data_IF_021839824755
#
_entry.id   IF_021839824755
#
_cell.length_a   1.000
_cell.length_b   1.000
_cell.length_c   1.000
_cell.angle_alpha   90.00
_cell.angle_beta   90.00
_cell.angle_gamma   90.00
#
_symmetry.space_group_name_H-M   'P 1'
#
loop_
_entity.id
_entity.type
_entity.pdbx_description
1 polymer ?
#
# COMPACT_ATOMS: atom_id res chain seq x y z
N UNK A 1 80.67 -3.19 -46.44
CA UNK A 1 79.54 -3.00 -47.40
C UNK A 1 78.72 -4.52 -47.15
N UNK A 2 77.51 -4.83 -46.37
CA UNK A 2 76.17 -3.58 -46.06
C UNK A 2 75.61 -4.42 -45.37
N UNK A 3 74.94 -3.65 -44.44
CA UNK A 3 73.98 -3.58 -43.11
C UNK A 3 72.77 -3.76 -43.40
N UNK A 4 71.92 -4.86 -43.20
CA UNK A 4 70.22 -5.12 -44.00
C UNK A 4 69.57 -5.00 -42.53
N UNK A 5 70.00 -4.32 -41.14
CA UNK A 5 68.60 -4.17 -40.64
C UNK A 5 67.00 -4.72 -41.14
N UNK A 6 66.64 -5.75 -40.54
CA UNK A 6 65.68 -6.14 -40.66
C UNK A 6 64.80 -5.78 -39.84
N UNK A 7 63.99 -4.29 -40.18
CA UNK A 7 63.21 -3.92 -39.50
C UNK A 7 61.81 -4.45 -39.16
N UNK A 8 61.68 -5.52 -38.43
CA UNK A 8 60.63 -5.78 -37.90
C UNK A 8 59.81 -4.81 -37.02
N UNK A 9 58.87 -4.17 -37.99
CA UNK A 9 57.85 -3.16 -37.85
C UNK A 9 56.99 -4.13 -37.50
N UNK A 10 56.72 -4.29 -36.28
CA UNK A 10 55.58 -5.13 -35.27
C UNK A 10 54.23 -4.17 -35.73
N UNK A 11 53.26 -3.94 -36.70
CA UNK A 11 52.15 -4.26 -37.06
C UNK A 11 51.56 -4.81 -36.03
N UNK A 12 51.08 -4.12 -34.46
CA UNK A 12 50.55 -4.39 -33.66
C UNK A 12 49.88 -3.81 -34.02
N UNK A 13 48.26 -4.39 -34.42
CA UNK A 13 47.30 -4.27 -34.91
C UNK A 13 46.27 -4.55 -33.02
N UNK A 14 46.16 -3.28 -32.69
CA UNK A 14 45.52 -3.59 -31.69
C UNK A 14 44.28 -3.68 -31.66
N UNK A 15 43.79 -4.62 -31.36
CA UNK A 15 42.56 -5.36 -31.73
C UNK A 15 41.59 -4.64 -30.20
N UNK A 16 41.49 -3.20 -30.76
CA UNK A 16 40.72 -2.98 -29.54
C UNK A 16 38.88 -3.72 -29.55
N UNK A 17 39.15 -4.55 -29.12
CA UNK A 17 37.98 -5.07 -28.92
C UNK A 17 36.73 -3.90 -28.30
N UNK A 18 36.22 -3.56 -29.55
CA UNK A 18 34.46 -2.28 -28.75
C UNK A 18 34.20 -3.39 -27.88
N UNK A 19 34.31 -3.07 -26.35
CA UNK A 19 33.10 -3.55 -25.32
C UNK A 19 31.33 -3.00 -25.94
N UNK A 20 30.66 -3.89 -25.47
CA UNK A 20 29.31 -3.94 -25.52
C UNK A 20 29.05 -2.62 -24.69
N UNK A 21 29.37 -1.51 -24.49
CA UNK A 21 29.15 0.01 -24.44
C UNK A 21 30.46 1.07 -25.29
N UNK A 22 30.84 0.38 -26.23
CA UNK A 22 31.56 1.31 -27.21
C UNK A 22 30.63 1.60 -28.59
N UNK A 23 30.64 2.82 -28.93
CA UNK A 23 30.01 2.91 -29.71
C UNK A 23 30.41 2.56 -31.01
N UNK A 24 29.52 2.38 -31.86
CA UNK A 24 29.82 1.97 -33.42
C UNK A 24 30.46 2.93 -34.33
N UNK A 25 31.04 2.13 -35.19
CA UNK A 25 32.34 2.76 -36.35
C UNK A 25 31.05 3.92 -36.72
N UNK A 26 30.17 4.24 -37.29
CA UNK A 26 29.41 5.37 -37.36
C UNK A 26 28.76 6.31 -35.82
N UNK A 27 29.37 5.65 -34.97
CA UNK A 27 28.75 6.60 -33.58
C UNK A 27 27.62 6.57 -32.85
N UNK A 28 26.97 5.05 -33.05
CA UNK A 28 25.35 4.70 -32.90
C UNK A 28 26.18 3.58 -31.77
N UNK A 29 24.49 3.28 -30.96
CA UNK A 29 24.68 2.87 -29.56
C UNK A 29 22.97 2.43 -29.94
N UNK A 30 23.02 1.06 -29.44
CA UNK A 30 21.60 0.13 -29.24
C UNK A 30 20.62 1.10 -28.55
N UNK A 31 19.34 0.70 -28.97
CA UNK A 31 18.09 1.96 -28.74
C UNK A 31 18.21 2.04 -27.18
N UNK A 32 17.93 3.50 -26.82
CA UNK A 32 18.08 3.75 -25.24
C UNK A 32 19.50 4.58 -24.52
N UNK A 33 20.14 4.51 -25.66
CA UNK A 33 21.64 4.68 -25.55
C UNK A 33 21.68 5.48 -26.24
N UNK A 34 22.63 7.02 -25.81
CA UNK A 34 23.56 7.98 -26.88
C UNK A 34 25.01 7.78 -26.94
N UNK A 35 25.42 7.93 -27.60
CA UNK A 35 27.03 7.68 -27.96
C UNK A 35 27.98 9.13 -27.30
N UNK A 36 28.81 9.22 -26.18
CA UNK A 36 29.02 10.51 -25.73
C UNK A 36 30.79 9.89 -25.57
N UNK A 37 31.35 10.62 -25.88
CA UNK A 37 32.92 10.15 -25.80
C UNK A 37 33.58 9.27 -26.69
N UNK A 38 32.64 8.33 -27.50
CA UNK A 38 32.98 7.03 -28.01
C UNK A 38 32.46 5.90 -26.95
N UNK A 39 31.66 6.06 -26.03
CA UNK A 39 31.06 5.28 -25.32
C UNK A 39 29.53 5.65 -25.18
N UNK A 40 28.79 4.19 -25.08
CA UNK A 40 27.50 4.08 -25.13
C UNK A 40 26.80 4.60 -23.87
N UNK A 41 26.17 5.72 -23.47
CA UNK A 41 25.80 6.51 -22.33
C UNK A 41 23.61 5.87 -22.09
N UNK A 42 23.54 5.86 -21.26
CA UNK A 42 22.21 5.93 -21.11
C UNK A 42 21.21 6.79 -21.03
N UNK A 43 20.30 7.13 -22.05
CA UNK A 43 19.41 8.38 -22.35
C UNK A 43 19.07 8.33 -21.48
N UNK A 44 19.18 9.56 -20.71
CA UNK A 44 18.46 10.16 -19.52
C UNK A 44 16.17 11.11 -19.73
N UNK A 45 16.99 11.51 -21.10
CA UNK A 45 15.20 11.18 -21.95
C UNK A 45 14.12 10.47 -22.15
N UNK A 46 14.77 9.11 -21.98
CA UNK A 46 13.97 7.80 -22.00
C UNK A 46 13.29 7.83 -20.94
N UNK A 47 12.15 7.41 -20.67
CA UNK A 47 11.64 6.72 -19.64
C UNK A 47 12.13 5.58 -19.07
N UNK A 48 12.53 5.63 -17.60
CA UNK A 48 13.41 4.77 -16.37
C UNK A 48 12.07 3.55 -16.18
N UNK A 49 11.81 2.74 -17.16
CA UNK A 49 11.39 1.36 -17.55
C UNK A 49 11.73 0.42 -16.18
N UNK A 50 10.73 0.37 -15.31
CA UNK A 50 10.15 -0.54 -14.48
C UNK A 50 9.46 -1.86 -15.04
N UNK A 51 9.82 -3.04 -14.56
CA UNK A 51 9.72 -3.99 -15.32
C UNK A 51 8.57 -4.68 -14.70
N UNK A 52 7.53 -4.53 -15.44
CA UNK A 52 5.97 -4.98 -15.62
C UNK A 52 5.41 -6.30 -15.14
N UNK A 53 4.88 -6.89 -13.70
CA UNK A 53 4.48 -8.15 -13.92
C UNK A 53 3.55 -8.26 -14.98
N UNK A 54 3.59 -9.37 -15.33
CA UNK A 54 2.70 -9.96 -16.51
C UNK A 54 1.75 -11.11 -15.65
N UNK A 55 0.45 -11.12 -17.38
CA UNK A 55 -0.50 -12.08 -16.35
C UNK A 55 0.23 -13.50 -17.17
N UNK A 56 -0.10 -14.52 -17.29
CA UNK A 56 -0.45 -15.75 -17.94
C UNK A 56 -0.28 -15.83 -19.07
N UNK A 57 0.65 -16.21 -19.87
CA UNK A 57 0.68 -16.55 -21.46
C UNK A 57 0.79 -15.22 -21.82
N UNK A 58 1.39 -14.27 -21.24
CA UNK A 58 1.80 -13.12 -21.62
C UNK A 58 3.71 -12.72 -21.82
N UNK A 59 4.27 -12.38 -23.29
CA UNK A 59 5.45 -12.00 -23.37
C UNK A 59 5.02 -10.66 -23.41
N UNK A 60 6.41 -10.34 -22.61
CA UNK A 60 7.20 -8.89 -23.05
C UNK A 60 8.23 -8.65 -24.24
N UNK A 61 7.73 -7.75 -25.12
CA UNK A 61 8.43 -7.60 -26.36
C UNK A 61 9.08 -6.13 -26.01
N UNK A 62 10.01 -5.78 -26.39
CA UNK A 62 10.83 -4.69 -26.77
C UNK A 62 10.43 -3.85 -27.90
N UNK A 63 10.09 -2.49 -27.97
CA UNK A 63 9.70 -1.67 -28.98
C UNK A 63 10.55 -0.45 -28.76
N UNK A 64 10.79 -0.11 -30.11
CA UNK A 64 11.41 1.61 -30.22
C UNK A 64 10.49 2.75 -30.67
N UNK A 65 10.41 3.79 -29.43
CA UNK A 65 9.78 4.85 -30.17
C UNK A 65 9.97 5.76 -30.79
N UNK A 66 9.25 6.37 -31.92
CA UNK A 66 10.19 7.21 -32.50
C UNK A 66 11.21 8.26 -32.25
N UNK A 67 11.96 8.24 -31.01
CA UNK A 67 12.81 8.81 -30.73
C UNK A 67 14.02 8.13 -30.13
N UNK A 68 13.60 6.65 -30.80
CA UNK A 68 14.78 5.43 -30.55
C UNK A 68 14.61 5.12 -29.35
N UNK A 69 13.77 5.42 -27.82
CA UNK A 69 13.70 4.65 -26.72
C UNK A 69 12.96 3.29 -26.81
N UNK A 70 13.90 2.39 -25.82
CA UNK A 70 13.05 1.13 -25.87
C UNK A 70 11.63 1.68 -24.71
N UNK A 71 10.76 0.76 -25.26
CA UNK A 71 9.43 0.80 -24.83
C UNK A 71 8.36 -0.89 -24.72
N UNK A 72 8.74 -1.20 -23.56
CA UNK A 72 7.59 -2.31 -23.01
C UNK A 72 6.03 -2.60 -24.14
N UNK A 73 6.30 -3.78 -24.87
CA UNK A 73 4.71 -4.04 -25.14
C UNK A 73 4.61 -5.64 -24.71
N UNK A 74 3.72 -5.58 -24.19
CA UNK A 74 3.03 -6.88 -23.82
C UNK A 74 1.93 -7.50 -24.68
N UNK A 75 2.48 -9.16 -25.30
CA UNK A 75 1.53 -9.35 -26.06
C UNK A 75 1.11 -10.69 -25.32
N UNK A 76 -0.46 -10.99 -25.22
CA UNK A 76 -0.65 -12.12 -24.46
C UNK A 76 -1.60 -12.94 -25.56
N UNK A 77 -1.35 -14.52 -25.59
CA UNK A 77 -1.91 -15.47 -26.57
C UNK A 77 -1.82 -16.46 -26.03
N UNK A 78 -2.98 -17.52 -26.49
CA UNK A 78 -2.96 -18.85 -25.95
C UNK A 78 -1.83 -19.46 -25.92
N UNK A 79 -1.43 -19.49 -27.31
CA UNK A 79 0.19 -20.40 -27.98
C UNK A 79 1.00 -20.22 -26.92
N UNK A 80 1.06 -19.26 -26.01
CA UNK A 80 2.09 -18.97 -25.11
C UNK A 80 1.85 -19.79 -23.67
N UNK A 81 1.14 -20.73 -23.47
CA UNK A 81 0.68 -21.68 -22.87
C UNK A 81 0.98 -22.56 -23.11
N UNK A 82 1.63 -23.11 -24.65
CA UNK A 82 1.55 -24.31 -25.08
C UNK A 82 3.35 -24.66 -24.19
N UNK A 83 3.42 -25.97 -24.12
CA UNK A 83 4.70 -26.83 -23.69
C UNK A 83 4.42 -27.95 -24.14
N UNK A 84 4.80 -28.30 -25.18
CA UNK A 84 5.04 -29.37 -25.97
C UNK A 84 3.09 -29.64 -26.76
N UNK A 85 2.90 -30.49 -26.14
CA UNK A 85 1.13 -31.20 -26.72
C UNK A 85 0.39 -30.63 -25.35
N UNK A 86 0.58 -29.98 -24.14
CA UNK A 86 0.24 -29.72 -23.31
C UNK A 86 -0.05 -27.97 -23.18
N UNK A 87 -0.96 -27.37 -22.69
CA UNK A 87 -1.34 -25.95 -22.35
C UNK A 87 -1.54 -26.07 -20.95
N UNK A 88 0.00 -24.84 -20.56
CA UNK A 88 0.14 -24.84 -18.36
C UNK A 88 -1.33 -24.06 -19.04
N UNK A 89 -1.48 -24.24 -17.37
CA UNK A 89 -2.72 -23.65 -16.71
C UNK A 89 -2.30 -22.48 -16.05
N UNK A 90 -3.15 -21.34 -15.79
CA UNK A 90 -2.65 -19.99 -15.07
C UNK A 90 -1.71 -20.34 -14.16
N UNK A 91 -0.86 -19.04 -13.52
CA UNK A 91 -0.16 -19.93 -12.78
C UNK A 91 1.05 -20.36 -13.07
N UNK A 92 1.20 -21.14 -13.57
CA UNK A 92 2.27 -21.82 -14.59
C UNK A 92 2.90 -21.66 -15.78
N UNK A 93 4.19 -21.36 -15.74
CA UNK A 93 5.16 -21.60 -17.33
C UNK A 93 5.52 -22.69 -17.85
N UNK A 94 5.86 -22.83 -19.31
CA UNK A 94 6.62 -24.23 -19.95
C UNK A 94 8.01 -23.67 -19.41
N UNK A 95 8.35 -25.18 -19.14
CA UNK A 95 10.10 -25.44 -18.75
C UNK A 95 10.39 -25.73 -20.20
N UNK A 96 11.04 -24.78 -21.22
CA UNK A 96 11.37 -25.77 -22.36
C UNK A 96 12.42 -26.92 -22.47
N UNK A 97 13.26 -26.81 -21.19
CA UNK A 97 14.39 -27.95 -21.15
C UNK A 97 13.49 -29.59 -21.02
N UNK A 98 12.54 -29.19 -20.04
CA UNK A 98 11.48 -30.24 -19.28
C UNK A 98 10.58 -30.96 -19.97
N UNK A 99 10.05 -29.86 -20.53
CA UNK A 99 8.50 -29.45 -21.69
C UNK A 99 7.73 -30.04 -20.34
N UNK A 100 8.02 -29.74 -18.98
CA UNK A 100 6.72 -29.53 -17.91
C UNK A 100 6.08 -27.95 -17.80
N UNK A 101 5.21 -27.89 -17.33
CA UNK A 101 4.57 -26.65 -16.84
C UNK A 101 4.79 -26.26 -15.17
N UNK A 102 5.66 -25.59 -14.73
CA UNK A 102 6.23 -25.30 -13.58
C UNK A 102 6.02 -24.01 -13.03
N UNK A 103 5.86 -23.65 -11.94
CA UNK A 103 5.28 -22.40 -10.84
C UNK A 103 6.24 -21.41 -11.97
N UNK A 104 5.37 -20.16 -11.97
CA UNK A 104 6.22 -18.93 -12.73
C UNK A 104 6.45 -18.43 -11.59
N UNK A 105 8.43 -18.33 -12.48
CA UNK A 105 9.46 -17.78 -12.01
C UNK A 105 9.45 -16.11 -11.67
N UNK A 106 9.00 -15.54 -12.08
CA UNK A 106 8.30 -14.03 -11.83
C UNK A 106 6.93 -13.93 -10.61
N UNK A 107 6.80 -15.10 -9.97
CA UNK A 107 5.97 -14.75 -8.77
C UNK A 107 6.66 -14.94 -7.93
N UNK A 108 5.90 -14.68 -6.50
CA UNK A 108 6.49 -14.73 -5.24
C UNK A 108 6.22 -16.49 -4.60
N UNK A 109 7.49 -16.90 -4.80
CA UNK A 109 7.25 -18.01 -3.69
C UNK A 109 7.24 -18.04 -2.01
N UNK A 110 5.65 -17.94 -1.93
CA UNK A 110 5.45 -17.72 -0.14
C UNK A 110 5.06 -19.42 0.64
N UNK A 111 5.74 -19.44 1.16
CA UNK A 111 5.10 -20.28 2.08
C UNK A 111 5.26 -20.04 3.34
N UNK A 112 3.72 -20.23 3.71
CA UNK A 112 2.91 -19.82 4.78
C UNK A 112 3.34 -21.34 5.95
N UNK A 113 3.80 -20.11 7.47
CA UNK A 113 4.06 -21.54 8.16
C UNK A 113 2.83 -22.39 8.46
N UNK A 114 2.73 -23.89 8.64
CA UNK A 114 1.60 -24.34 9.33
C UNK A 114 1.51 -24.00 10.74
N UNK A 115 -0.53 -23.49 10.37
CA UNK A 115 -1.13 -23.05 12.04
C UNK A 115 -1.96 -23.66 12.02
N UNK A 116 -2.14 -24.51 13.41
CA UNK A 116 -2.91 -25.52 13.74
C UNK A 116 -4.54 -24.61 13.79
N UNK A 117 -5.88 -25.38 12.93
CA UNK A 117 -6.79 -25.42 12.62
C UNK A 117 -6.91 -24.08 11.52
N UNK A 118 -5.95 -23.50 10.68
CA UNK A 118 -5.88 -23.31 9.85
C UNK A 118 -5.74 -23.72 8.31
N UNK A 119 -6.49 -23.85 6.99
CA UNK A 119 -6.30 -24.30 5.94
C UNK A 119 -5.50 -23.36 5.40
N UNK A 120 -4.47 -23.69 4.26
CA UNK A 120 -4.37 -22.86 3.05
C UNK A 120 -4.50 -23.25 1.95
N UNK A 121 -5.33 -22.51 1.19
CA UNK A 121 -5.80 -22.87 -0.34
C UNK A 121 -4.90 -22.39 -1.16
N UNK A 122 -4.47 -22.32 -2.29
CA UNK A 122 -3.77 -21.92 -3.26
C UNK A 122 -4.50 -21.29 -4.32
N UNK A 123 -4.98 -19.90 -4.17
CA UNK A 123 -5.49 -19.36 -5.43
C UNK A 123 -5.31 -18.39 -6.44
N UNK A 124 -5.35 -17.96 -7.72
CA UNK A 124 -4.75 -16.79 -8.68
C UNK A 124 -4.99 -15.57 -8.03
N UNK A 125 -3.81 -14.64 -7.86
CA UNK A 125 -3.79 -13.00 -8.18
C UNK A 125 -4.13 -12.66 -9.09
N UNK A 126 -4.39 -10.95 -9.34
CA UNK A 126 -4.72 -10.34 -10.40
C UNK A 126 -3.53 -10.65 -11.45
N UNK A 127 -2.58 -11.03 -10.99
CA UNK A 127 -0.92 -11.16 -11.90
C UNK A 127 -1.32 -12.71 -12.62
N UNK A 128 -2.18 -13.29 -11.80
CA UNK A 128 -2.03 -14.74 -12.15
C UNK A 128 -1.08 -16.22 -11.69
N UNK A 129 -0.19 -15.50 -10.22
CA UNK A 129 0.43 -15.72 -9.39
C UNK A 129 -0.51 -16.76 -8.47
N UNK A 130 0.29 -17.85 -8.17
CA UNK A 130 -0.45 -18.74 -6.96
C UNK A 130 0.06 -18.49 -5.54
N UNK A 131 -1.10 -18.06 -5.10
CA UNK A 131 -1.00 -17.74 -3.95
C UNK A 131 -1.54 -17.84 -2.87
N UNK A 132 -1.35 -18.13 -1.41
CA UNK A 132 -1.47 -18.96 -0.68
C UNK A 132 -2.66 -18.10 0.38
N UNK A 133 -3.89 -18.70 0.15
CA UNK A 133 -4.88 -18.03 1.10
C UNK A 133 -5.41 -19.22 2.19
N UNK A 134 -5.13 -18.25 3.39
CA UNK A 134 -5.46 -19.05 4.97
C UNK A 134 -6.67 -18.65 5.08
N UNK A 135 -7.26 -19.91 5.39
CA UNK A 135 -8.88 -19.68 5.96
C UNK A 135 -8.64 -20.08 7.52
N UNK A 136 -8.60 -19.14 8.52
CA UNK A 136 -9.06 -20.09 10.04
C UNK A 136 -9.96 -20.56 10.31
N UNK A 137 -10.41 -21.65 10.70
CA UNK A 137 -11.88 -21.57 11.03
C UNK A 137 -12.13 -21.29 12.10
N UNK A 138 -12.78 -20.47 12.59
CA UNK A 138 -13.00 -19.57 13.57
C UNK A 138 -13.14 -20.34 14.96
N UNK A 139 -12.25 -20.36 15.54
CA UNK A 139 -12.31 -21.39 16.95
C UNK A 139 -13.46 -21.40 17.75
N UNK A 140 -14.36 -19.99 17.50
CA UNK A 140 -15.81 -19.81 18.22
C UNK A 140 -15.84 -18.84 16.99
N UNK A 141 -17.32 -18.95 16.47
CA UNK A 141 -18.15 -17.97 16.10
C UNK A 141 -17.38 -16.37 16.79
N UNK A 142 -16.78 -15.75 16.11
CA UNK A 142 -16.92 -14.43 15.98
C UNK A 142 -18.40 -13.37 16.04
N UNK A 143 -19.66 -14.35 17.42
CA UNK A 143 -19.77 -13.53 17.97
C UNK A 143 -18.55 -12.83 19.04
N UNK A 144 -18.52 -11.40 18.60
CA UNK A 144 -18.00 -10.95 19.72
C UNK A 144 -19.05 -11.20 20.49
N UNK A 145 -18.76 -12.37 21.43
CA UNK A 145 -18.39 -11.79 23.25
C UNK A 145 -17.79 -10.55 23.37
N UNK A 146 -18.75 -9.27 23.09
CA UNK A 146 -18.99 -8.40 24.01
C UNK A 146 -18.28 -9.11 25.37
N UNK A 147 -16.91 -8.86 25.93
CA UNK A 147 -16.68 -9.35 26.83
C UNK A 147 -17.66 -8.27 27.73
N UNK A 148 -18.53 -8.45 28.13
CA UNK A 148 -19.53 -8.65 29.20
C UNK A 148 -18.71 -8.36 30.60
N UNK A 149 -17.66 -7.81 30.56
CA UNK A 149 -17.31 -7.25 31.76
C UNK A 149 -18.02 -6.16 32.43
N UNK A 150 -19.47 -5.93 32.45
CA UNK A 150 -20.08 -5.35 33.26
C UNK A 150 -19.73 -5.70 34.48
N UNK A 151 -18.92 -5.23 34.81
CA UNK A 151 -19.21 -4.60 36.53
C UNK A 151 -20.41 -4.07 36.52
N UNK A 152 -21.29 -4.70 36.65
CA UNK A 152 -22.83 -3.85 37.08
C UNK A 152 -22.90 -3.17 38.06
N UNK A 153 -21.80 -2.25 38.55
CA UNK A 153 -21.66 -1.25 39.79
C UNK A 153 -21.61 -0.15 38.92
N UNK A 154 -20.96 0.26 37.69
CA UNK A 154 -20.87 1.78 37.59
C UNK A 154 -22.31 2.40 36.82
N UNK A 155 -22.91 2.95 38.11
CA UNK A 155 -23.52 3.51 37.95
C UNK A 155 -23.63 5.45 37.35
N UNK A 156 -23.40 5.69 35.98
CA UNK A 156 -23.58 6.87 35.62
C UNK A 156 -24.70 7.89 36.01
N UNK A 157 -24.17 9.05 35.84
CA UNK A 157 -25.02 10.48 35.68
C UNK A 157 -26.41 10.50 35.32
N UNK A 158 -26.99 11.67 35.21
CA UNK A 158 -28.33 11.48 34.56
C UNK A 158 -27.92 11.95 33.30
N UNK A 159 -28.72 10.76 32.74
CA UNK A 159 -28.70 11.45 31.01
C UNK A 159 -27.25 10.92 30.32
N UNK A 160 -26.47 10.00 31.15
CA UNK A 160 -25.11 9.65 30.77
C UNK A 160 -25.27 8.02 30.61
N UNK A 161 -24.70 7.96 29.83
CA UNK A 161 -24.65 6.60 29.75
C UNK A 161 -23.14 5.92 29.38
N UNK A 162 -22.86 4.25 30.04
CA UNK A 162 -22.11 3.60 29.78
C UNK A 162 -21.49 3.28 28.53
N UNK A 163 -20.41 3.60 27.76
CA UNK A 163 -19.98 3.36 26.61
C UNK A 163 -18.76 2.73 26.67
N UNK A 164 -18.63 1.52 26.23
CA UNK A 164 -16.63 0.86 26.14
C UNK A 164 -16.08 1.66 25.23
N UNK A 165 -16.08 2.11 24.25
CA UNK A 165 -15.53 3.32 23.14
C UNK A 165 -16.28 4.68 23.84
N UNK A 166 -15.11 5.47 24.39
CA UNK A 166 -15.80 6.90 24.39
C UNK A 166 -14.67 7.87 23.37
N UNK A 167 -15.15 9.28 23.61
CA UNK A 167 -14.70 9.84 22.31
C UNK A 167 -13.17 10.33 23.21
N UNK A 168 -12.30 10.03 22.30
CA UNK A 168 -11.18 10.76 22.73
C UNK A 168 -10.83 12.29 22.41
N UNK A 169 -11.75 12.29 22.02
CA UNK A 169 -11.94 14.19 22.23
C UNK A 169 -12.50 14.68 23.19
N UNK A 170 -12.15 16.25 23.81
CA UNK A 170 -12.36 16.37 24.83
C UNK A 170 -13.79 17.21 25.00
N UNK A 171 -14.65 17.07 25.69
CA UNK A 171 -16.24 16.34 25.53
C UNK A 171 -16.84 18.37 25.57
N UNK A 172 -17.84 18.02 24.88
CA UNK A 172 -18.67 19.23 25.33
C UNK A 172 -19.65 19.59 26.13
N UNK A 173 -19.30 20.45 27.18
CA UNK A 173 -20.17 21.32 28.15
C UNK A 173 -21.17 22.92 27.58
N UNK A 174 -21.41 23.09 28.98
CA UNK A 174 -22.48 24.14 28.29
C UNK A 174 -21.64 25.20 28.32
N UNK A 175 -20.49 25.26 28.45
CA UNK A 175 -19.76 26.64 28.59
C UNK A 175 -18.93 26.16 27.11
N UNK A 176 -19.08 25.32 26.54
CA UNK A 176 -18.18 25.21 24.70
C UNK A 176 -19.31 24.58 23.85
N UNK A 177 -20.42 24.36 24.30
CA UNK A 177 -20.92 23.89 23.02
C UNK A 177 -21.44 24.36 21.88
N UNK A 178 -21.28 25.59 21.77
CA UNK A 178 -21.14 26.24 20.44
C UNK A 178 -19.68 26.29 19.41
N UNK A 179 -19.05 25.55 20.65
CA UNK A 179 -17.26 25.96 19.90
C UNK A 179 -17.20 24.94 19.21
N UNK A 180 -16.82 24.99 17.53
CA UNK A 180 -16.46 23.50 16.71
C UNK A 180 -15.34 23.04 17.38
N UNK A 181 -15.04 22.04 17.39
CA UNK A 181 -13.97 20.74 18.28
C UNK A 181 -13.24 20.96 17.15
N UNK A 182 -12.03 21.48 17.12
CA UNK A 182 -11.37 20.75 16.23
C UNK A 182 -10.78 19.10 16.38
N UNK A 183 -11.12 18.89 17.32
CA UNK A 183 -10.75 17.61 17.57
C UNK A 183 -11.31 16.50 16.72
N UNK A 184 -11.17 15.84 15.75
CA UNK A 184 -11.62 14.24 14.99
C UNK A 184 -10.81 13.46 15.41
N UNK A 185 -11.08 12.28 15.94
CA UNK A 185 -10.77 10.94 16.16
C UNK A 185 -11.40 9.57 15.64
N UNK A 186 -11.16 8.76 14.99
CA UNK A 186 -11.59 7.72 14.79
C UNK A 186 -11.26 6.12 15.70
N UNK A 187 -10.49 6.95 17.15
CA UNK A 187 -9.67 6.32 17.62
C UNK A 187 -10.51 5.76 19.02
N UNK A 188 -10.85 4.79 19.41
CA UNK A 188 -11.50 4.67 21.04
C UNK A 188 -10.74 5.40 22.19
N UNK A 189 -11.21 6.21 23.01
CA UNK A 189 -10.82 6.58 24.64
C UNK A 189 -11.19 5.58 25.43
N UNK A 190 -10.83 5.58 26.88
CA UNK A 190 -10.91 4.67 27.62
C UNK A 190 -12.60 4.32 27.95
N UNK A 191 -13.11 2.99 28.07
CA UNK A 191 -14.41 2.91 28.59
C UNK A 191 -15.00 3.86 29.61
N UNK A 192 -16.18 4.13 29.57
CA UNK A 192 -16.50 5.33 30.78
C UNK A 192 -17.88 5.93 31.04
N UNK A 193 -18.48 6.49 31.49
CA UNK A 193 -19.19 7.37 31.26
C UNK A 193 -19.73 8.08 30.33
N UNK A 194 -20.58 8.23 29.28
CA UNK A 194 -20.31 9.33 28.03
C UNK A 194 -22.20 10.00 28.23
N UNK A 195 -22.21 11.60 28.03
CA UNK A 195 -23.51 11.84 27.83
C UNK A 195 -24.33 10.90 26.78
N UNK A 196 -25.59 11.11 26.31
CA UNK A 196 -25.83 10.64 25.50
C UNK A 196 -26.43 11.47 24.31
N UNK A 197 -26.14 10.71 23.35
CA UNK A 197 -26.43 11.79 21.84
C UNK A 197 -27.49 13.01 21.86
N UNK A 198 -27.10 13.93 21.14
CA UNK A 198 -27.83 15.46 21.78
C UNK A 198 -27.84 16.19 22.90
N UNK A 199 -27.25 15.29 24.08
CA UNK A 199 -26.79 15.59 25.77
C UNK A 199 -25.51 16.18 25.48
N UNK A 200 -25.17 17.43 26.18
CA UNK A 200 -23.88 17.97 26.67
C UNK A 200 -23.45 18.11 27.94
N UNK A 201 -22.28 17.96 28.76
CA UNK A 201 -22.01 17.91 30.29
C UNK A 201 -22.88 19.44 31.01
N UNK A 202 -22.97 19.15 32.25
CA UNK A 202 -23.48 20.40 32.78
C UNK A 202 -22.57 21.35 32.76
N UNK A 203 -21.59 20.92 33.27
CA UNK A 203 -19.68 21.16 33.98
C UNK A 203 -18.98 20.67 33.23
N UNK A 204 -17.77 20.66 33.21
CA UNK A 204 -16.13 19.85 33.04
C UNK A 204 -16.29 18.67 34.03
N UNK A 205 -16.81 18.81 34.95
CA UNK A 205 -17.31 17.09 35.52
C UNK A 205 -18.42 16.78 35.33
N UNK A 206 -18.83 15.50 34.45
CA UNK A 206 -19.37 14.57 34.55
C UNK A 206 -20.84 14.18 35.21
N UNK A 207 -19.90 13.99 36.99
CA UNK A 207 -20.69 13.81 37.20
C UNK A 207 -22.23 14.37 37.82
N UNK A 208 -21.61 15.90 37.67
CA UNK A 208 -22.98 16.94 37.68
C UNK A 208 -24.15 16.22 36.77
N UNK A 209 -23.92 15.60 35.70
CA UNK A 209 -24.72 14.97 35.02
C UNK A 209 -24.81 15.88 33.50
N UNK A 210 -25.57 15.37 32.37
CA UNK A 210 -25.74 15.63 31.05
C UNK A 210 -27.20 16.39 30.98
N UNK A 211 -27.12 17.26 30.52
CA UNK A 211 -28.11 18.32 29.83
C UNK A 211 -28.37 18.50 28.00
N UNK A 212 -29.70 18.72 27.65
CA UNK A 212 -29.71 18.73 26.23
C UNK A 212 -29.47 20.11 26.33
N UNK A 213 -28.77 20.72 24.72
CA UNK A 213 -28.08 21.47 24.07
C UNK A 213 -29.19 22.69 24.66
N UNK A 214 -30.88 22.84 24.71
CA UNK A 214 -31.55 23.78 24.52
C UNK A 214 -31.41 24.06 26.07
N UNK A 215 -31.20 23.42 26.82
CA UNK A 215 -31.18 23.24 28.41
C UNK A 215 -30.20 24.48 28.68
N UNK A 216 -29.03 23.77 27.87
CA UNK A 216 -27.82 25.45 28.21
C UNK A 216 -28.27 26.50 27.95
N UNK A 217 -28.93 26.78 26.76
CA UNK A 217 -29.40 27.99 25.95
C UNK A 217 -30.25 28.48 27.41
N UNK A 218 -31.04 28.02 27.91
CA UNK A 218 -32.01 28.68 28.91
C UNK A 218 -30.74 28.94 30.07
N UNK A 219 -30.03 28.34 30.46
CA UNK A 219 -29.32 28.41 31.61
C UNK A 219 -28.54 29.78 31.41
N UNK A 220 -28.18 29.67 29.98
CA UNK A 220 -27.04 31.19 29.83
C UNK A 220 -28.05 32.51 29.48
N UNK A 221 -29.19 32.54 29.27
CA UNK A 221 -30.27 33.61 29.15
C UNK A 221 -30.51 33.55 30.53
N UNK A 222 -30.82 32.79 31.79
CA UNK A 222 -31.03 33.07 32.93
C UNK A 222 -30.00 34.55 33.59
N UNK A 223 -28.91 33.51 33.38
CA UNK A 223 -27.28 34.18 34.07
C UNK A 223 -27.29 35.26 32.91
N UNK A 224 -27.67 35.98 32.12
CA UNK A 224 -27.20 37.12 31.95
C UNK A 224 -28.76 38.26 32.05
N UNK A 225 -29.56 37.74 32.78
CA UNK A 225 -30.86 38.51 32.97
C UNK A 225 -30.53 38.78 34.79
N UNK A 226 -29.67 37.69 35.87
CA UNK A 226 -29.31 38.35 36.51
C UNK A 226 -27.87 38.92 36.80
N UNK A 227 -27.17 38.48 35.92
CA UNK A 227 -25.46 39.99 36.09
C UNK A 227 -26.51 41.50 35.24
N UNK A 228 -27.35 41.67 34.45
CA UNK A 228 -28.20 42.53 34.28
C UNK A 228 -29.12 42.94 35.55
N UNK A 229 -29.52 42.53 36.67
CA UNK A 229 -30.43 42.66 37.73
C UNK A 229 -29.41 43.11 38.98
N UNK A 230 -27.98 42.89 38.77
CA UNK A 230 -27.17 42.52 39.91
C UNK A 230 -26.71 44.34 40.21
N UNK A 231 -27.05 44.44 41.59
CA UNK A 231 -26.85 45.85 41.94
C UNK A 231 -25.39 45.96 42.19
N UNK A 232 -24.96 47.27 41.06
CA UNK A 232 -24.01 47.86 41.56
C UNK A 232 -23.30 48.27 42.68
N UNK A 233 -22.69 47.53 43.54
CA UNK A 233 -21.52 47.84 44.76
C UNK A 233 -20.21 48.72 44.64
#
# INVERSE_FOLDING_TARGET
>A
MTTRLIVFTALTIVYVNAGPFDCDKDGKCSPGLRCEEGTCVLRTDCPMLSMPRMKSGCKLTMMVDERDCPMPKIECSKENLKCGSIYCEPGYECDKDAVKCIPRRDCPNLVLPKVDGCTDEMTLDEYDCLMPVRTCKPTKPLRQKRAKTTDPSVKCAKNAEYRECTNFCPAKSCSNYLEKSACFSLRCGPPGCMCKEGHVQLSHDIEQGCVSRETCVKLDSLKKNIERNKPAN
#
